data_IF_818283420961
#
_entry.id   IF_818283420961
#
_cell.length_a   1.000
_cell.length_b   1.000
_cell.length_c   1.000
_cell.angle_alpha   90.00
_cell.angle_beta   90.00
_cell.angle_gamma   90.00
#
_symmetry.space_group_name_H-M   'P 1'
#
loop_
_entity.id
_entity.type
_entity.pdbx_description
1 polymer ?
#
# COMPACT_ATOMS: atom_id res chain seq x y z
N UNK A 1 -11.65 24.89 7.60
CA UNK A 1 -10.33 24.81 7.89
C UNK A 1 -9.86 25.74 8.07
N UNK A 2 -9.45 26.14 9.48
CA UNK A 2 -8.45 27.29 9.45
C UNK A 2 -7.35 27.03 8.13
N UNK A 3 -6.45 28.54 7.89
CA UNK A 3 -5.88 28.16 6.77
C UNK A 3 -4.27 28.68 7.73
N UNK A 4 -4.24 28.27 9.24
CA UNK A 4 -3.43 27.95 9.94
C UNK A 4 -3.95 26.96 11.00
N UNK A 5 -2.98 25.68 10.52
CA UNK A 5 -3.26 24.67 11.64
C UNK A 5 -1.63 24.57 12.29
N UNK A 6 -0.99 25.31 12.12
CA UNK A 6 0.18 25.40 12.84
C UNK A 6 -0.59 26.46 14.74
N UNK A 7 -0.96 27.16 14.26
CA UNK A 7 -1.56 28.08 15.61
C UNK A 7 -3.05 27.45 16.25
N UNK A 8 -3.77 26.64 15.58
CA UNK A 8 -4.62 26.38 16.04
C UNK A 8 -4.81 25.00 16.12
N UNK A 9 -4.21 23.84 15.64
CA UNK A 9 -3.83 22.74 15.93
C UNK A 9 -2.80 22.23 16.72
N UNK A 10 -1.52 22.03 16.15
CA UNK A 10 -0.18 21.89 16.73
C UNK A 10 0.20 22.38 17.96
N UNK A 11 0.11 23.92 17.84
CA UNK A 11 0.90 24.65 19.10
C UNK A 11 -0.55 24.55 20.17
N UNK A 12 -1.47 24.58 20.00
CA UNK A 12 -2.69 24.75 21.48
C UNK A 12 -2.78 22.96 21.81
N UNK A 13 -1.87 22.09 21.34
CA UNK A 13 -1.66 20.71 21.35
C UNK A 13 -0.66 20.41 22.71
N UNK A 14 -0.04 21.31 22.55
CA UNK A 14 1.46 21.38 23.57
C UNK A 14 0.57 22.25 24.43
N UNK A 15 0.95 21.04 26.09
CA UNK A 15 0.53 21.78 27.15
C UNK A 15 1.63 22.29 28.10
N UNK A 16 2.90 22.35 27.50
CA UNK A 16 4.17 22.93 27.89
C UNK A 16 4.18 24.82 27.33
N UNK A 17 4.43 25.58 28.24
CA UNK A 17 4.71 26.90 27.58
C UNK A 17 5.60 26.61 26.61
N UNK A 18 5.63 27.09 25.03
CA UNK A 18 6.73 26.96 24.32
C UNK A 18 6.85 28.40 23.73
N UNK A 19 8.05 28.62 23.39
CA UNK A 19 8.77 29.87 23.07
C UNK A 19 8.36 30.33 21.94
N UNK A 20 8.46 31.37 21.35
CA UNK A 20 8.33 31.65 19.78
C UNK A 20 9.88 31.03 19.05
N UNK A 21 10.78 30.69 19.61
CA UNK A 21 11.81 30.20 18.93
C UNK A 21 11.96 28.56 18.86
N UNK A 22 11.05 27.88 19.73
CA UNK A 22 10.59 26.54 19.33
C UNK A 22 9.77 26.42 18.81
N UNK A 23 8.82 27.22 18.31
CA UNK A 23 7.27 27.37 17.52
C UNK A 23 8.09 26.94 16.51
N UNK A 24 8.82 28.42 15.74
CA UNK A 24 10.24 27.94 14.75
C UNK A 24 10.64 27.01 13.99
N UNK A 25 11.38 26.41 15.05
CA UNK A 25 11.72 25.40 14.99
C UNK A 25 11.23 24.31 14.78
N UNK A 26 10.07 24.06 15.02
CA UNK A 26 9.28 22.96 15.02
C UNK A 26 8.68 22.65 13.71
N UNK A 27 8.52 24.05 12.71
CA UNK A 27 7.88 24.10 11.63
C UNK A 27 9.31 24.07 10.67
N UNK A 28 9.20 22.81 9.50
CA UNK A 28 9.95 23.60 8.41
C UNK A 28 9.28 24.54 7.30
N UNK A 29 10.60 25.47 7.11
CA UNK A 29 9.93 26.07 5.82
C UNK A 29 9.49 25.85 4.58
N UNK A 30 10.32 24.68 4.36
CA UNK A 30 10.18 23.73 2.70
C UNK A 30 9.54 22.70 3.22
N UNK A 31 8.61 22.01 2.34
CA UNK A 31 8.75 20.27 2.60
C UNK A 31 9.72 18.99 2.36
N UNK A 32 9.90 18.13 2.79
CA UNK A 32 10.65 17.18 2.29
C UNK A 32 10.69 16.82 1.10
N UNK A 33 11.70 16.46 0.45
CA UNK A 33 11.98 16.42 -0.55
C UNK A 33 10.96 14.66 -0.50
N UNK A 34 10.14 14.23 -1.30
CA UNK A 34 9.24 13.44 -1.02
C UNK A 34 10.22 11.84 -1.87
N UNK A 35 11.04 12.54 -2.78
CA UNK A 35 11.79 11.15 -3.68
C UNK A 35 10.47 11.02 -4.82
N UNK A 36 10.84 10.45 -5.33
CA UNK A 36 9.90 9.81 -6.73
C UNK A 36 8.62 9.20 -6.12
N UNK A 37 7.50 9.41 -5.85
CA UNK A 37 6.32 9.33 -5.65
C UNK A 37 5.22 9.37 -7.32
N UNK A 38 4.88 7.96 -7.27
CA UNK A 38 3.56 8.19 -8.17
C UNK A 38 2.51 8.96 -7.85
N UNK A 39 1.64 9.19 -8.00
CA UNK A 39 0.79 10.14 -8.04
C UNK A 39 -0.85 9.78 -8.96
N UNK A 40 -1.67 9.98 -8.55
CA UNK A 40 -3.05 10.40 -9.20
C UNK A 40 -4.09 11.27 -8.78
N UNK A 41 -4.72 12.04 -9.90
CA UNK A 41 -5.90 13.15 -9.74
C UNK A 41 -6.70 12.08 -8.58
N UNK A 42 -7.32 13.31 -7.38
CA UNK A 42 -8.39 13.00 -6.59
C UNK A 42 -9.06 11.78 -6.96
N UNK A 43 -10.00 12.31 -8.78
CA UNK A 43 -10.72 11.25 -8.94
C UNK A 43 -10.22 9.83 -9.38
N UNK A 44 -9.23 10.01 -9.92
CA UNK A 44 -9.07 8.46 -10.19
C UNK A 44 -8.36 7.50 -8.85
N UNK A 45 -7.65 8.51 -7.71
CA UNK A 45 -7.38 7.85 -6.72
C UNK A 45 -8.58 7.23 -6.20
N UNK A 46 -9.52 8.12 -6.24
CA UNK A 46 -11.32 7.65 -5.60
C UNK A 46 -11.59 6.18 -6.03
N UNK A 47 -11.60 6.05 -7.27
CA UNK A 47 -12.35 4.72 -7.94
C UNK A 47 -11.46 4.22 -8.13
N UNK A 48 -10.07 3.74 -7.81
CA UNK A 48 -9.23 3.17 -7.73
C UNK A 48 -9.25 2.90 -5.77
N UNK A 49 -9.35 3.21 -5.26
CA UNK A 49 -9.64 3.08 -3.59
C UNK A 49 -10.72 2.21 -3.40
N UNK A 50 -11.51 2.64 -4.31
CA UNK A 50 -13.17 2.08 -4.65
C UNK A 50 -13.02 0.46 -4.51
N UNK A 51 -12.07 0.12 -5.87
CA UNK A 51 -12.07 -1.11 -6.89
C UNK A 51 -10.95 -1.86 -5.90
N UNK A 52 -9.87 -1.26 -5.30
CA UNK A 52 -8.22 -2.17 -4.99
C UNK A 52 -8.82 -2.14 -3.29
N UNK A 53 -9.42 -1.38 -2.48
CA UNK A 53 -9.54 -1.29 -0.85
C UNK A 53 -10.34 -2.76 -0.37
N UNK A 54 -9.17 -3.31 0.95
CA UNK A 54 -10.11 -4.55 1.60
C UNK A 54 -9.95 -5.34 1.13
N UNK A 55 -10.93 -6.73 0.63
CA UNK A 55 -11.09 -7.78 0.57
C UNK A 55 -11.31 -7.63 -1.20
N UNK A 56 -10.57 -7.05 -1.99
CA UNK A 56 -10.57 -6.87 -3.06
C UNK A 56 -10.65 -7.83 -4.50
N UNK A 57 -9.85 -9.03 -3.78
CA UNK A 57 -10.00 -10.30 -4.74
C UNK A 57 -11.54 -11.16 -4.71
N UNK A 58 -12.32 -11.36 -3.56
CA UNK A 58 -13.04 -11.39 -3.49
C UNK A 58 -14.57 -10.43 -2.48
N UNK A 59 -15.70 -9.58 -3.10
CA UNK A 59 -15.47 -9.30 -2.43
C UNK A 59 -17.01 -8.96 -1.76
N UNK A 60 -17.22 -9.54 0.01
CA UNK A 60 -18.93 -10.57 0.34
C UNK A 60 -19.41 -8.94 -0.01
N UNK A 61 -20.61 -9.03 0.29
CA UNK A 61 -21.93 -8.51 0.33
C UNK A 61 -21.84 -6.76 1.03
N UNK A 62 -20.99 -7.30 2.17
CA UNK A 62 -20.54 -6.07 3.20
C UNK A 62 -19.95 -4.96 2.52
N UNK A 63 -18.90 -5.53 1.88
CA UNK A 63 -17.36 -5.08 0.74
C UNK A 63 -18.53 -4.73 -0.11
N UNK A 64 -19.61 -4.55 -0.95
CA UNK A 64 -20.16 -4.31 -2.04
C UNK A 64 -20.84 -2.96 -1.14
N UNK A 65 -21.63 -3.55 -0.31
CA UNK A 65 -22.07 -2.22 0.42
C UNK A 65 -21.33 -0.90 0.68
N UNK A 66 -20.28 -1.27 1.34
CA UNK A 66 -19.51 -0.34 1.56
C UNK A 66 -19.14 0.56 0.58
N UNK A 67 -18.41 -0.08 -0.43
CA UNK A 67 -17.80 0.74 -1.69
C UNK A 67 -19.17 1.59 -2.36
N UNK A 68 -20.16 0.71 -2.45
CA UNK A 68 -21.46 1.23 -3.03
C UNK A 68 -22.10 2.58 -2.18
N UNK A 69 -21.74 2.38 -0.95
CA UNK A 69 -22.50 3.88 0.24
C UNK A 69 -21.24 5.06 -0.15
N UNK A 70 -20.14 4.49 -0.19
CA UNK A 70 -18.93 5.94 -0.38
C UNK A 70 -19.31 5.72 -1.69
N UNK A 71 -19.26 5.36 -2.78
CA UNK A 71 -19.47 6.09 -4.23
C UNK A 71 -20.68 7.09 -4.36
N UNK A 72 -21.83 6.47 -3.55
CA UNK A 72 -22.80 7.65 -3.65
C UNK A 72 -23.04 8.67 -2.38
N UNK A 73 -22.06 8.42 -1.10
CA UNK A 73 -21.91 9.37 -0.20
C UNK A 73 -23.36 9.43 0.57
N UNK A 74 -24.00 8.08 1.03
CA UNK A 74 -24.93 7.36 1.61
C UNK A 74 -24.57 6.67 2.49
N UNK A 75 -25.36 6.11 3.63
CA UNK A 75 -25.32 4.85 4.59
C UNK A 75 -26.89 4.33 4.84
N UNK A 76 -26.72 3.27 4.55
CA UNK A 76 -27.89 2.27 4.48
C UNK A 76 -28.25 2.12 5.91
N UNK A 77 -27.53 2.06 6.65
CA UNK A 77 -28.17 1.85 8.06
C UNK A 77 -27.10 2.93 8.83
N UNK A 78 -27.79 2.93 9.84
CA UNK A 78 -27.54 4.38 11.07
C UNK A 78 -27.74 3.88 12.83
N UNK A 79 -26.86 4.24 13.52
CA UNK A 79 -26.66 3.75 14.72
C UNK A 79 -27.90 4.16 15.57
N UNK A 80 -28.33 2.91 16.28
CA UNK A 80 -29.61 3.59 16.78
C UNK A 80 -29.71 4.46 18.31
N UNK A 81 -28.20 4.23 18.64
CA UNK A 81 -27.75 5.06 20.01
C UNK A 81 -27.39 6.38 19.33
N UNK A 82 -26.19 6.46 18.43
CA UNK A 82 -25.80 7.77 18.00
C UNK A 82 -26.79 8.92 16.90
N UNK A 83 -27.59 8.08 16.45
CA UNK A 83 -28.77 8.34 15.46
C UNK A 83 -27.85 9.02 14.31
N UNK A 84 -26.62 8.37 13.50
CA UNK A 84 -25.82 9.18 12.72
C UNK A 84 -25.93 7.85 11.90
N UNK A 85 -26.02 8.43 10.55
CA UNK A 85 -25.53 7.53 10.18
C UNK A 85 -24.54 6.67 9.27
N UNK A 86 -24.25 5.61 9.36
CA UNK A 86 -22.81 5.09 8.68
C UNK A 86 -21.86 4.61 9.92
N UNK A 87 -22.46 4.94 11.04
CA UNK A 87 -21.76 4.96 12.69
C UNK A 87 -23.08 3.61 12.79
N UNK A 88 -21.94 2.12 13.09
CA UNK A 88 -23.30 1.58 13.36
C UNK A 88 -22.61 1.43 15.03
N UNK A 89 -24.08 1.52 16.26
CA UNK A 89 -23.40 1.33 17.16
C UNK A 89 -24.04 -0.07 17.70
N UNK A 90 -24.06 -1.13 17.19
CA UNK A 90 -24.32 -2.45 17.39
C UNK A 90 -24.82 -3.31 16.02
N UNK A 91 -24.43 -4.67 15.98
CA UNK A 91 -24.38 -5.60 14.95
C UNK A 91 -26.37 -5.49 14.31
N UNK A 92 -27.21 -5.62 15.29
CA UNK A 92 -28.94 -4.94 15.19
C UNK A 92 -28.98 -3.70 14.04
N UNK A 93 -28.12 -2.55 14.44
CA UNK A 93 -28.31 -1.25 13.56
C UNK A 93 -28.16 -2.01 12.02
N UNK A 94 -27.83 -3.25 11.88
CA UNK A 94 -27.98 -4.09 10.14
C UNK A 94 -28.87 -4.67 9.61
N UNK A 95 -30.02 -4.36 11.08
CA UNK A 95 -31.24 -5.52 10.60
C UNK A 95 -32.01 -4.77 10.00
N UNK A 96 -32.57 -5.30 8.52
CA UNK A 96 -32.95 -4.80 7.57
C UNK A 96 -34.63 -4.81 7.71
N UNK A 97 -35.50 -3.95 7.92
CA UNK A 97 -37.30 -3.94 7.99
C UNK A 97 -37.77 -5.00 7.19
N UNK A 98 -38.58 -5.83 7.93
CA UNK A 98 -38.72 -7.46 7.57
C UNK A 98 -37.67 -8.25 7.33
N UNK A 99 -36.44 -8.53 7.94
CA UNK A 99 -36.12 -9.60 8.10
C UNK A 99 -36.32 -10.42 9.01
N UNK A 100 -35.82 -11.82 8.67
CA UNK A 100 -36.57 -12.98 9.08
C UNK A 100 -36.01 -13.32 10.46
N UNK A 101 -36.53 -13.62 11.21
CA UNK A 101 -36.66 -14.58 13.17
C UNK A 101 -35.02 -14.90 12.96
N UNK A 102 -34.54 -15.27 11.98
CA UNK A 102 -33.07 -16.23 12.26
C UNK A 102 -31.72 -15.19 11.13
N UNK A 103 -32.14 -14.27 10.85
CA UNK A 103 -31.24 -13.03 10.54
C UNK A 103 -30.34 -12.90 10.91
N UNK A 104 -28.88 -12.40 10.83
CA UNK A 104 -27.98 -12.61 10.90
C UNK A 104 -27.18 -10.97 10.48
N UNK A 105 -26.27 -10.38 11.31
CA UNK A 105 -25.39 -9.34 10.63
C UNK A 105 -24.27 -9.62 10.15
N UNK A 106 -23.78 -11.06 9.89
CA UNK A 106 -22.89 -11.81 9.22
C UNK A 106 -23.34 -12.31 7.89
N UNK A 107 -22.93 -12.04 6.79
CA UNK A 107 -23.44 -13.01 5.79
C UNK A 107 -22.63 -14.34 5.61
N UNK A 108 -23.76 -15.08 4.79
CA UNK A 108 -22.81 -16.62 4.72
C UNK A 108 -22.13 -16.00 3.54
N UNK A 109 -20.38 -16.61 3.73
CA UNK A 109 -19.59 -16.23 2.93
C UNK A 109 -19.26 -18.17 2.30
N UNK A 110 -19.70 -17.98 0.80
CA UNK A 110 -19.65 -18.54 0.16
C UNK A 110 -18.15 -19.17 -0.41
N UNK A 111 -17.73 -19.98 -0.11
CA UNK A 111 -16.02 -20.71 -0.08
C UNK A 111 -16.45 -21.41 -1.43
N UNK A 112 -15.06 -20.91 -2.18
CA UNK A 112 -15.08 -21.84 -3.36
C UNK A 112 -14.17 -23.18 -2.91
N UNK A 113 -14.16 -23.86 -4.06
CA UNK A 113 -13.46 -25.30 -4.05
C UNK A 113 -11.90 -24.69 -3.37
N UNK A 114 -11.81 -25.40 -2.14
CA UNK A 114 -10.24 -25.06 -2.23
C UNK A 114 -9.10 -26.00 -2.76
N UNK A 115 -8.03 -25.55 -3.66
CA UNK A 115 -7.26 -25.86 -4.14
C UNK A 115 -6.17 -27.30 -2.84
N UNK A 116 -6.16 -28.24 -3.78
CA UNK A 116 -5.38 -29.05 -2.93
C UNK A 116 -4.02 -28.89 -2.25
N UNK A 117 -4.16 -28.57 -0.96
CA UNK A 117 -2.87 -28.53 -0.20
C UNK A 117 -2.43 -29.47 0.55
N UNK A 118 -1.55 -30.24 0.49
CA UNK A 118 -1.04 -31.85 1.21
C UNK A 118 -1.03 -31.66 2.55
N UNK A 119 0.18 -30.90 2.67
CA UNK A 119 0.99 -30.63 3.74
C UNK A 119 0.34 -29.51 4.46
N UNK A 120 -0.54 -28.56 4.56
CA UNK A 120 -1.31 -27.96 5.01
C UNK A 120 -0.55 -26.55 5.28
N UNK A 121 0.34 -26.07 4.07
CA UNK A 121 1.43 -25.12 4.77
C UNK A 121 0.74 -23.92 4.18
N UNK A 122 0.15 -23.70 3.46
CA UNK A 122 -1.08 -22.47 2.83
C UNK A 122 -0.47 -21.92 1.07
N UNK A 123 0.06 -23.31 1.08
CA UNK A 123 0.48 -23.14 -0.83
C UNK A 123 -0.35 -24.36 -1.59
N UNK A 124 -0.87 -24.23 -2.83
CA UNK A 124 -1.01 -25.37 -3.53
C UNK A 124 -0.39 -26.38 -3.83
N UNK A 125 -0.56 -27.18 -4.09
CA UNK A 125 0.34 -28.63 -4.87
C UNK A 125 0.77 -28.07 -5.91
N UNK A 126 -0.57 -27.92 -6.68
CA UNK A 126 -0.42 -27.34 -8.00
C UNK A 126 0.89 -26.20 -8.06
N UNK A 127 0.79 -25.01 -7.46
CA UNK A 127 1.36 -24.34 -7.41
C UNK A 127 2.79 -24.44 -6.80
N UNK A 128 2.90 -25.43 -5.97
CA UNK A 128 4.68 -26.18 -5.10
C UNK A 128 5.04 -26.62 -6.08
N UNK A 129 4.78 -27.73 -6.95
CA UNK A 129 4.84 -27.85 -7.78
C UNK A 129 5.82 -27.82 -9.12
N UNK A 130 5.08 -26.49 -9.31
CA UNK A 130 5.27 -25.12 -10.54
C UNK A 130 6.50 -24.22 -9.84
N UNK A 131 6.90 -24.41 -8.94
CA UNK A 131 7.44 -23.92 -8.27
C UNK A 131 9.18 -24.57 -7.81
N UNK A 132 8.84 -25.93 -7.88
CA UNK A 132 9.90 -27.04 -7.86
C UNK A 132 9.58 -26.95 -6.26
N UNK A 133 8.89 -26.90 -5.18
CA UNK A 133 8.97 -27.78 -4.26
C UNK A 133 8.29 -29.07 -3.57
N UNK A 134 8.29 -29.22 -2.45
CA UNK A 134 7.98 -30.93 -2.39
C UNK A 134 6.28 -30.53 -1.74
N UNK A 135 5.04 -31.08 -2.18
CA UNK A 135 3.89 -30.63 -1.47
C UNK A 135 3.63 -31.31 -0.12
N UNK A 136 4.27 -32.14 0.15
CA UNK A 136 4.59 -33.05 1.17
C UNK A 136 5.42 -32.56 2.51
N UNK A 137 6.01 -31.75 2.44
CA UNK A 137 6.74 -30.74 3.28
C UNK A 137 6.65 -29.53 3.57
N UNK A 138 6.15 -28.88 4.56
CA UNK A 138 5.38 -27.92 4.89
C UNK A 138 6.29 -26.93 5.58
N UNK A 139 7.70 -26.82 5.57
CA UNK A 139 8.85 -26.46 6.12
C UNK A 139 9.54 -25.55 4.91
N UNK A 140 9.52 -26.38 3.33
CA UNK A 140 10.20 -25.49 1.91
C UNK A 140 9.46 -24.16 2.19
N UNK A 141 8.14 -23.91 2.11
CA UNK A 141 7.77 -22.73 2.34
C UNK A 141 8.68 -21.39 2.65
N UNK A 142 9.28 -21.69 3.59
CA UNK A 142 10.17 -20.88 4.26
C UNK A 142 11.43 -20.54 3.31
N UNK A 143 11.66 -21.23 2.17
CA UNK A 143 12.62 -21.32 1.59
C UNK A 143 12.74 -19.94 0.85
N UNK A 144 13.77 -19.10 0.65
CA UNK A 144 13.69 -18.15 -0.09
C UNK A 144 13.68 -18.51 -1.58
N UNK A 145 12.83 -17.95 -2.01
CA UNK A 145 12.93 -17.42 -3.31
C UNK A 145 14.04 -16.32 -4.17
N UNK A 146 14.07 -16.68 -5.56
CA UNK A 146 14.98 -15.77 -6.23
C UNK A 146 14.76 -14.52 -5.94
N UNK A 147 13.51 -13.38 -5.51
CA UNK A 147 13.32 -12.52 -4.90
C UNK A 147 13.89 -11.81 -3.50
N UNK A 148 14.14 -13.22 -2.96
CA UNK A 148 14.78 -12.99 -1.52
C UNK A 148 13.15 -12.74 -0.23
N UNK A 149 12.22 -13.01 -0.62
CA UNK A 149 10.64 -13.25 0.05
C UNK A 149 11.13 -14.93 0.32
N UNK A 150 10.24 -15.24 0.89
CA UNK A 150 9.84 -16.90 1.29
C UNK A 150 9.00 -17.38 -0.10
N UNK A 151 9.02 -18.63 -0.10
CA UNK A 151 7.67 -19.11 -1.03
C UNK A 151 6.18 -18.69 -0.71
N UNK A 152 5.97 -18.63 0.71
CA UNK A 152 4.68 -18.18 1.10
C UNK A 152 4.06 -16.92 1.19
N UNK A 153 5.58 -15.86 1.40
CA UNK A 153 5.17 -14.91 0.94
C UNK A 153 4.66 -14.17 -0.53
N UNK A 154 5.72 -15.63 -1.20
CA UNK A 154 5.29 -14.67 -2.95
C UNK A 154 4.04 -15.55 -3.26
N UNK A 155 3.59 -17.04 -2.89
CA UNK A 155 2.22 -16.88 -3.30
C UNK A 155 1.28 -16.77 -3.16
N UNK A 156 1.51 -16.06 -1.52
CA UNK A 156 0.47 -14.94 -1.23
C UNK A 156 -0.05 -13.64 -2.30
N UNK A 157 1.42 -13.10 -2.33
CA UNK A 157 1.58 -11.61 -3.16
C UNK A 157 0.69 -12.45 -4.76
N UNK A 158 1.35 -13.29 -5.46
CA UNK A 158 0.57 -13.94 -6.58
C UNK A 158 -0.90 -14.08 -6.75
N UNK A 159 -1.51 -14.34 -5.66
CA UNK A 159 -2.85 -14.04 -5.53
C UNK A 159 -3.60 -12.79 -6.01
N UNK A 160 -2.81 -12.01 -6.05
CA UNK A 160 -3.74 -10.45 -6.16
C UNK A 160 -2.45 -9.74 -7.21
N UNK A 161 -1.32 -10.27 -7.60
CA UNK A 161 -0.55 -10.03 -8.65
C UNK A 161 -1.35 -8.75 -10.04
N UNK A 162 -2.07 -9.57 -10.16
CA UNK A 162 -3.28 -8.50 -11.59
C UNK A 162 -3.82 -7.47 -10.59
N UNK A 163 -4.39 -7.35 -9.64
CA UNK A 163 -4.73 -6.36 -8.87
C UNK A 163 -3.80 -5.10 -8.75
N UNK A 164 -3.04 -5.18 -8.36
CA UNK A 164 -1.45 -4.56 -7.84
C UNK A 164 -1.08 -4.08 -8.85
N UNK A 165 -1.18 -4.64 -10.30
CA UNK A 165 -0.55 -4.27 -11.65
C UNK A 165 -1.58 -3.36 -12.25
N UNK A 166 -2.86 -3.60 -12.26
CA UNK A 166 -3.83 -2.71 -12.66
C UNK A 166 -3.83 -1.50 -11.66
N UNK A 167 -3.99 -1.24 -10.59
CA UNK A 167 -3.33 -0.37 -10.08
C UNK A 167 -2.30 0.92 -10.53
N UNK A 168 -1.67 0.20 -10.97
CA UNK A 168 0.08 1.36 -11.28
C UNK A 168 0.02 1.22 -12.72
N UNK A 169 -1.12 0.63 -13.17
CA UNK A 169 -1.17 1.23 -14.60
C UNK A 169 -0.92 2.53 -15.44
N UNK A 170 -1.17 3.26 -14.52
CA UNK A 170 -1.95 5.02 -15.25
C UNK A 170 -1.58 5.99 -14.25
N UNK A 171 -0.40 5.54 -13.60
CA UNK A 171 0.24 7.03 -12.52
C UNK A 171 1.19 7.62 -13.14
N UNK A 172 0.96 9.06 -12.52
CA UNK A 172 1.71 10.10 -13.15
C UNK A 172 2.92 9.93 -11.87
N UNK A 173 4.02 10.37 -12.64
CA UNK A 173 5.30 10.52 -11.69
C UNK A 173 5.41 12.29 -11.35
N UNK A 174 5.39 12.39 -10.40
CA UNK A 174 5.63 13.87 -9.74
C UNK A 174 7.32 13.67 -9.05
N UNK A 175 8.35 14.20 -10.21
CA UNK A 175 9.28 14.72 -9.20
C UNK A 175 8.87 15.89 -8.58
N UNK A 176 9.81 15.47 -7.37
CA UNK A 176 9.73 16.25 -6.07
C UNK A 176 10.86 17.42 -6.56
N UNK A 177 9.89 18.59 -6.90
CA UNK A 177 10.13 19.78 -7.03
C UNK A 177 11.27 20.30 -7.89
N UNK A 178 11.84 20.22 -8.83
CA UNK A 178 12.65 21.00 -9.59
C UNK A 178 11.72 20.75 -11.68
N UNK A 179 11.04 21.59 -12.28
CA UNK A 179 10.53 21.93 -13.45
C UNK A 179 11.88 21.60 -14.43
N UNK A 180 12.57 20.68 -14.56
CA UNK A 180 13.52 20.55 -16.02
C UNK A 180 13.80 18.80 -16.22
N UNK A 181 13.16 18.48 -17.64
CA UNK A 181 13.87 17.51 -17.72
C UNK A 181 13.72 16.04 -17.05
N UNK A 182 12.33 15.46 -17.56
CA UNK A 182 12.44 14.14 -19.09
C UNK A 182 11.17 13.98 -19.40
N UNK A 183 10.44 14.42 -20.90
CA UNK A 183 9.43 14.43 -21.46
C UNK A 183 9.65 13.23 -22.42
N UNK A 184 11.06 12.59 -22.80
CA UNK A 184 11.57 12.13 -24.14
C UNK A 184 12.38 10.90 -24.52
N UNK A 185 12.45 10.00 -23.32
CA UNK A 185 12.47 8.94 -23.35
C UNK A 185 12.04 7.64 -22.09
N UNK A 186 10.88 7.33 -22.62
CA UNK A 186 10.31 6.09 -22.20
C UNK A 186 11.17 5.21 -22.43
N UNK A 187 12.02 4.40 -22.06
CA UNK A 187 12.54 2.64 -22.29
C UNK A 187 11.46 2.25 -22.44
N UNK A 188 10.89 1.50 -23.86
CA UNK A 188 10.70 0.28 -24.21
C UNK A 188 10.54 -0.92 -23.24
N UNK A 189 9.84 -1.85 -22.88
CA UNK A 189 10.21 -3.24 -21.79
C UNK A 189 10.94 -3.75 -23.49
N UNK A 190 11.99 -3.83 -24.03
CA UNK A 190 12.61 -4.76 -24.98
C UNK A 190 14.04 -5.10 -24.23
N UNK A 191 14.09 -6.08 -24.40
CA UNK A 191 15.36 -7.14 -23.14
C UNK A 191 16.54 -6.21 -23.88
N UNK A 192 16.99 -5.37 -23.66
CA UNK A 192 18.14 -4.58 -23.76
C UNK A 192 19.37 -4.14 -22.91
N UNK A 193 19.90 -4.68 -22.13
CA UNK A 193 20.72 -4.93 -21.02
C UNK A 193 21.62 -2.81 -21.59
N UNK A 194 20.66 -2.20 -20.74
CA UNK A 194 21.15 -0.48 -21.08
C UNK A 194 21.49 -0.56 -19.37
N UNK A 195 22.70 0.17 -19.85
CA UNK A 195 23.50 0.42 -18.51
C UNK A 195 23.09 1.58 -17.78
N UNK A 196 21.96 0.71 -16.65
CA UNK A 196 21.62 1.50 -15.60
C UNK A 196 22.56 2.48 -14.96
N UNK A 197 22.61 3.90 -15.23
CA UNK A 197 23.94 4.98 -14.30
C UNK A 197 23.54 4.40 -12.83
N UNK A 198 25.21 3.99 -12.49
CA UNK A 198 25.09 2.84 -11.22
C UNK A 198 24.77 4.55 -10.26
N UNK A 199 23.89 4.31 -9.16
CA UNK A 199 23.65 5.14 -8.34
C UNK A 199 24.43 4.51 -6.79
N UNK A 200 25.09 5.64 -6.51
CA UNK A 200 25.52 5.19 -4.78
C UNK A 200 25.42 5.97 -4.15
N UNK A 201 25.50 5.31 -2.82
CA UNK A 201 24.53 5.71 -1.85
C UNK A 201 25.59 5.76 -0.41
N UNK A 202 26.11 6.78 0.24
CA UNK A 202 26.88 7.17 1.53
C UNK A 202 26.08 6.24 2.57
N UNK A 203 26.82 6.55 3.55
CA UNK A 203 26.41 5.83 4.66
C UNK A 203 24.98 6.10 5.75
N UNK A 204 24.67 7.44 5.41
CA UNK A 204 23.78 7.92 5.40
C UNK A 204 22.28 7.64 4.54
N UNK A 205 22.59 6.83 3.40
CA UNK A 205 21.56 6.55 2.59
C UNK A 205 21.28 7.67 1.87
N UNK A 206 22.22 8.70 1.52
CA UNK A 206 22.27 10.04 0.69
C UNK A 206 22.45 9.13 -0.85
N UNK A 207 21.76 9.82 -2.25
CA UNK A 207 22.51 9.24 -3.25
C UNK A 207 23.54 10.46 -3.57
N UNK A 208 24.38 9.90 -4.56
CA UNK A 208 25.52 11.02 -4.70
C UNK A 208 26.19 9.95 -6.27
N UNK A 209 26.50 11.31 -6.98
CA UNK A 209 26.43 11.05 -8.97
C UNK A 209 27.93 10.13 -8.86
N UNK A 210 29.01 10.27 -7.62
CA UNK A 210 29.56 9.74 -7.70
C UNK A 210 30.55 9.74 -6.77
N UNK A 211 31.44 8.41 -6.01
CA UNK A 211 32.19 8.26 -4.82
C UNK A 211 33.40 9.41 -5.31
N UNK A 212 33.59 10.86 -4.80
CA UNK A 212 34.70 11.53 -4.52
C UNK A 212 35.45 11.85 -3.64
N UNK A 213 34.77 11.49 -2.75
CA UNK A 213 35.21 12.36 -0.98
C UNK A 213 35.71 10.85 -0.31
N UNK A 214 36.73 10.64 0.90
CA UNK A 214 36.72 9.92 1.44
C UNK A 214 35.73 9.35 2.17
N UNK A 215 35.29 7.84 1.91
CA UNK A 215 34.18 7.62 2.42
C UNK A 215 33.92 6.49 2.07
N UNK A 216 32.68 5.48 2.93
CA UNK A 216 32.34 4.29 2.43
C UNK A 216 30.80 4.44 1.27
N UNK A 217 30.55 3.73 0.02
CA UNK A 217 29.88 4.20 -0.70
C UNK A 217 29.03 2.46 -0.95
N UNK A 218 27.96 2.47 -1.30
CA UNK A 218 27.48 1.27 -1.58
C UNK A 218 26.63 1.72 -2.42
N UNK A 219 26.64 0.73 -3.69
CA UNK A 219 26.06 0.64 -5.16
C UNK A 219 24.84 -0.17 -5.47
N UNK A 220 24.23 -0.48 -6.22
CA UNK A 220 23.82 -1.63 -6.31
C UNK A 220 24.62 -2.86 -6.68
N UNK A 221 24.58 -4.26 -5.62
CA UNK A 221 25.55 -5.01 -5.91
C UNK A 221 27.37 -5.08 -5.87
N UNK A 222 27.47 -3.49 -5.05
CA UNK A 222 29.23 -3.24 -5.21
C UNK A 222 29.37 -2.47 -3.70
N UNK A 223 30.03 -2.58 -3.05
CA UNK A 223 30.24 -1.61 -2.01
C UNK A 223 31.99 -0.72 -2.51
N UNK A 224 32.56 0.16 -2.18
CA UNK A 224 33.74 0.70 -2.35
C UNK A 224 33.76 1.54 -1.45
N UNK A 225 35.47 1.83 -1.04
CA UNK A 225 35.98 2.65 -0.05
C UNK A 225 36.97 3.58 -0.45
N UNK A 226 36.97 4.96 -0.29
CA UNK A 226 37.80 5.96 -1.20
C UNK A 226 38.32 6.29 0.19
N UNK A 227 39.78 6.23 0.13
CA UNK A 227 40.85 6.61 1.35
C UNK A 227 41.28 8.11 1.21
#
# INVERSE_FOLDING_TARGET
>A
CSQDNWNYGIYNSISASITAAEKKAMRRSQPLDAGLVTTHSAQNAFEKVLATAGCSLDRDIIDERIVKETREGKATFKGNVSKVGGIIDSQNDLKPSGAPADWSAWPSLEGGENPKDTDQDGMPDEWEEAQGLNPKYPLDRNNKHASGYTYLEVYINSLVEHIVKAELSDFDYIAGGDANDFVTNLPSVQSEASQQQQVWFDLQGRPTDEPQQSGIYIGRNKKTIIK
#
